data_IF_848708387688
#
_entry.id   IF_848708387688
#
_cell.length_a   1.000
_cell.length_b   1.000
_cell.length_c   1.000
_cell.angle_alpha   90.00
_cell.angle_beta   90.00
_cell.angle_gamma   90.00
#
_symmetry.space_group_name_H-M   'P 1'
#
loop_
_entity.id
_entity.type
_entity.pdbx_description
1 polymer ?
#
# COMPACT_ATOMS: atom_id res chain seq x y z
N UNK A 1 -24.49 3.16 -17.19
CA UNK A 1 -23.77 3.71 -15.27
C UNK A 1 -23.33 2.52 -14.51
N UNK A 2 -21.99 3.29 -14.07
CA UNK A 2 -21.02 2.65 -12.74
C UNK A 2 -21.71 2.55 -11.72
N UNK A 3 -21.87 1.62 -11.32
CA UNK A 3 -22.51 1.23 -9.85
C UNK A 3 -21.12 0.65 -9.44
N UNK A 4 -20.69 1.22 -7.87
CA UNK A 4 -19.90 0.62 -7.48
C UNK A 4 -21.05 -0.53 -5.90
N UNK A 5 -19.75 -1.69 -5.84
CA UNK A 5 -19.98 -2.19 -4.86
C UNK A 5 -20.17 -1.13 -3.38
N UNK A 6 -20.80 -1.91 -2.64
CA UNK A 6 -21.20 -0.83 -1.20
C UNK A 6 -19.63 -1.38 -0.05
N UNK A 7 -19.33 -0.24 0.80
CA UNK A 7 -18.39 -0.49 1.50
C UNK A 7 -18.37 -1.63 2.27
N UNK A 8 -19.37 -2.77 2.74
CA UNK A 8 -19.42 -3.44 3.40
C UNK A 8 -19.07 -4.87 2.75
N UNK A 9 -19.45 -4.52 1.24
CA UNK A 9 -19.15 -6.23 0.48
C UNK A 9 -17.61 -5.65 0.05
N UNK A 10 -17.17 -4.58 0.15
CA UNK A 10 -15.64 -4.39 -0.19
C UNK A 10 -14.89 -4.67 1.31
N UNK A 11 -15.25 -4.44 2.43
CA UNK A 11 -14.88 -4.92 3.43
C UNK A 11 -14.78 -6.47 3.89
N UNK A 12 -16.16 -7.04 3.30
CA UNK A 12 -15.70 -9.05 3.25
C UNK A 12 -14.77 -9.10 2.27
N UNK A 13 -14.42 -8.65 0.92
CA UNK A 13 -13.78 -9.11 0.34
C UNK A 13 -12.52 -8.80 0.46
N UNK A 14 -12.35 -7.65 1.58
CA UNK A 14 -10.58 -7.60 2.14
C UNK A 14 -10.34 -8.56 3.46
N UNK A 15 -11.53 -8.91 3.79
CA UNK A 15 -11.08 -10.04 5.47
C UNK A 15 -11.18 -11.50 4.30
N UNK A 16 -11.48 -11.65 3.44
CA UNK A 16 -10.77 -12.88 2.45
C UNK A 16 -9.86 -12.98 1.85
N UNK A 17 -8.84 -11.93 2.12
CA UNK A 17 -7.49 -11.67 1.62
C UNK A 17 -7.77 -11.30 0.03
N UNK A 18 -8.87 -10.82 -0.36
CA UNK A 18 -8.51 -10.15 -1.93
C UNK A 18 -8.33 -9.37 -1.99
N UNK A 19 -7.95 -8.56 -3.29
CA UNK A 19 -7.74 -6.92 -3.94
C UNK A 19 -8.86 -6.73 -4.12
N UNK A 20 -9.12 -5.35 -3.49
CA UNK A 20 -10.32 -4.10 -4.21
C UNK A 20 -9.58 -3.32 -5.14
N UNK A 21 -10.83 -2.57 -5.73
CA UNK A 21 -10.16 -1.30 -6.60
C UNK A 21 -10.39 -0.28 -5.56
N UNK A 22 -10.21 0.97 -5.03
CA UNK A 22 -10.57 1.88 -4.46
C UNK A 22 -10.15 3.34 -5.47
N UNK A 23 -11.51 3.69 -5.93
CA UNK A 23 -11.04 5.40 -6.62
C UNK A 23 -11.57 6.47 -5.59
N UNK A 24 -10.80 7.41 -5.61
CA UNK A 24 -11.24 9.09 -4.95
C UNK A 24 -11.48 9.83 -5.53
N UNK A 25 -11.90 10.95 -5.01
CA UNK A 25 -12.86 11.74 -6.06
C UNK A 25 -11.91 12.12 -7.29
N UNK A 26 -12.64 12.56 -8.32
CA UNK A 26 -12.17 13.37 -9.04
C UNK A 26 -11.62 14.84 -9.35
N UNK A 27 -12.32 15.56 -7.86
CA UNK A 27 -11.30 16.78 -7.70
C UNK A 27 -10.13 16.80 -7.16
N UNK A 28 -9.80 15.46 -6.59
CA UNK A 28 -8.47 15.17 -5.87
C UNK A 28 -7.93 14.66 -6.49
N UNK A 29 -7.22 13.58 -6.73
CA UNK A 29 -6.63 12.73 -7.24
C UNK A 29 -7.19 12.13 -8.69
N UNK A 30 -8.08 11.53 -8.91
CA UNK A 30 -9.22 11.30 -10.03
C UNK A 30 -8.29 9.59 -10.33
N UNK A 31 -7.68 8.64 -9.16
CA UNK A 31 -6.87 8.06 -9.16
C UNK A 31 -7.60 6.43 -9.12
N UNK A 32 -6.98 5.36 -9.51
CA UNK A 32 -7.34 4.09 -8.84
C UNK A 32 -6.70 3.49 -8.08
N UNK A 33 -6.71 2.95 -6.71
CA UNK A 33 -5.59 2.63 -6.18
C UNK A 33 -6.22 0.65 -5.51
N UNK A 34 -5.36 -0.34 -6.14
CA UNK A 34 -5.51 -1.70 -5.59
C UNK A 34 -4.96 -1.73 -4.13
N UNK A 35 -5.82 -2.43 -3.25
CA UNK A 35 -5.74 -2.57 -1.61
C UNK A 35 -6.18 -3.64 -1.60
N UNK A 36 -5.24 -4.54 -0.81
CA UNK A 36 -5.48 -5.73 -0.06
C UNK A 36 -5.41 -5.49 1.23
N UNK A 37 -5.79 -5.98 2.55
CA UNK A 37 -5.53 -6.01 3.45
C UNK A 37 -4.00 -6.61 4.13
N UNK A 38 -3.20 -5.90 4.57
CA UNK A 38 -1.32 -6.57 4.68
C UNK A 38 -1.68 -7.80 5.31
N UNK A 39 -2.28 -7.60 6.61
CA UNK A 39 -2.62 -9.28 7.11
C UNK A 39 -2.48 -10.27 6.10
N UNK A 40 -3.32 -10.49 5.21
CA UNK A 40 -3.53 -11.68 4.56
C UNK A 40 -2.71 -11.49 3.08
N UNK A 41 -1.52 -10.60 2.73
CA UNK A 41 -0.97 -9.97 1.82
C UNK A 41 -0.24 -11.06 1.30
N UNK A 42 -0.15 -11.63 0.10
CA UNK A 42 0.68 -13.12 -0.72
C UNK A 42 1.43 -12.26 -1.55
N UNK A 43 2.44 -13.24 -1.91
CA UNK A 43 3.10 -12.81 -3.10
C UNK A 43 2.83 -12.69 -4.32
N UNK A 44 1.61 -13.50 -4.36
CA UNK A 44 0.61 -13.04 -6.08
C UNK A 44 -0.03 -11.82 -5.68
N UNK A 45 -0.54 -11.58 -4.73
CA UNK A 45 -1.80 -10.36 -4.83
C UNK A 45 -0.18 -9.06 -5.00
N UNK A 46 1.05 -8.80 -4.58
CA UNK A 46 2.06 -7.95 -4.14
C UNK A 46 2.21 -8.15 -6.03
N UNK A 47 2.72 -8.87 -6.66
CA UNK A 47 2.96 -9.31 -7.77
C UNK A 47 2.09 -8.59 -8.44
N UNK A 48 0.79 -9.14 -8.62
CA UNK A 48 -0.34 -8.96 -9.12
C UNK A 48 -0.70 -6.64 -9.36
N UNK A 49 -0.32 -6.46 -7.78
CA UNK A 49 -0.22 -4.91 -8.08
C UNK A 49 0.98 -4.51 -8.80
N UNK A 50 2.02 -5.19 -8.59
CA UNK A 50 3.02 -4.61 -9.05
C UNK A 50 3.11 -4.89 -11.05
N UNK A 51 2.16 -5.89 -11.37
CA UNK A 51 2.28 -6.24 -12.76
C UNK A 51 0.91 -5.27 -13.91
N UNK A 52 0.09 -5.10 -12.78
CA UNK A 52 -1.38 -4.57 -13.38
C UNK A 52 -1.09 -2.90 -12.84
N UNK A 53 -1.30 -2.73 -11.46
CA UNK A 53 -1.47 -0.99 -11.08
C UNK A 53 0.16 -0.01 -11.32
N UNK A 54 1.41 -0.96 -12.16
CA UNK A 54 1.84 -0.18 -12.49
C UNK A 54 2.87 1.09 -11.71
N UNK A 55 1.91 1.48 -10.43
CA UNK A 55 2.54 2.53 -9.60
C UNK A 55 3.19 2.16 -8.39
N UNK A 56 3.54 3.22 -7.49
CA UNK A 56 4.10 2.61 -5.99
C UNK A 56 3.44 1.81 -5.03
N UNK A 57 4.06 0.63 -4.92
CA UNK A 57 3.33 -0.22 -3.57
C UNK A 57 3.73 0.08 -2.20
N UNK A 58 2.61 0.63 -1.28
CA UNK A 58 2.91 1.40 -0.37
C UNK A 58 2.09 0.44 0.96
N UNK A 59 2.63 0.39 1.96
CA UNK A 59 1.98 0.08 3.59
C UNK A 59 1.58 1.02 4.24
N UNK A 60 0.44 1.74 4.17
CA UNK A 60 0.42 2.47 5.04
C UNK A 60 -0.06 1.54 6.82
N UNK A 61 1.07 2.64 7.25
CA UNK A 61 0.96 2.78 8.79
C UNK A 61 1.20 3.24 9.75
N UNK A 62 0.28 3.12 11.13
CA UNK A 62 0.49 4.21 12.36
C UNK A 62 1.82 5.06 13.05
N UNK A 63 1.52 5.89 13.13
CA UNK A 63 2.67 6.59 14.17
C UNK A 63 3.11 6.03 14.86
N UNK A 64 2.21 5.05 15.31
CA UNK A 64 3.02 4.10 16.49
C UNK A 64 4.42 2.97 16.11
N UNK A 65 3.78 2.44 14.79
CA UNK A 65 4.46 1.42 13.91
C UNK A 65 6.02 2.64 13.95
N UNK A 66 5.62 3.19 12.81
CA UNK A 66 6.95 4.31 12.28
C UNK A 66 8.27 4.40 13.45
N UNK A 67 7.11 4.82 14.50
CA UNK A 67 8.40 5.43 15.55
C UNK A 67 8.80 4.58 15.97
N UNK A 68 8.41 2.40 16.45
CA UNK A 68 8.59 1.51 16.78
C UNK A 68 10.04 1.04 16.46
N UNK A 69 9.85 1.39 14.23
CA UNK A 69 10.65 0.96 13.59
C UNK A 69 11.51 2.44 13.37
N UNK A 70 11.43 3.20 13.76
CA UNK A 70 12.79 4.48 14.44
C UNK A 70 12.85 5.16 12.64
N UNK A 71 11.88 4.91 11.52
CA UNK A 71 11.67 5.22 10.12
C UNK A 71 11.23 6.79 10.42
N UNK A 72 12.23 7.64 9.51
CA UNK A 72 11.97 9.06 9.17
C UNK A 72 11.37 9.04 8.45
N UNK A 73 10.97 10.26 8.38
CA UNK A 73 9.97 11.11 6.95
C UNK A 73 10.98 11.13 6.17
N UNK A 74 10.52 11.36 4.96
CA UNK A 74 11.75 11.14 3.70
C UNK A 74 11.80 12.58 3.48
N UNK A 75 11.01 13.93 3.77
CA UNK A 75 11.64 15.14 3.90
C UNK A 75 11.36 15.57 5.32
N UNK A 76 12.21 16.67 5.24
CA UNK A 76 11.84 17.81 6.39
C UNK A 76 11.06 18.41 6.10
N UNK A 77 10.83 19.17 5.25
CA UNK A 77 10.14 20.07 4.88
C UNK A 77 9.04 19.20 3.74
N UNK A 78 7.77 18.95 3.76
CA UNK A 78 6.77 18.27 2.61
C UNK A 78 6.49 19.68 2.07
N UNK A 79 6.58 19.94 0.66
CA UNK A 79 6.02 20.45 -0.42
C UNK A 79 4.99 20.02 -1.33
N UNK A 80 4.63 18.43 -1.14
CA UNK A 80 3.67 17.43 -2.16
C UNK A 80 2.32 18.73 -1.80
N UNK A 81 2.01 18.69 -3.04
CA UNK A 81 0.15 18.99 -3.05
C UNK A 81 -0.88 18.59 -2.24
N UNK A 82 -0.68 17.35 -2.21
CA UNK A 82 -1.20 16.87 -1.05
C UNK A 82 -1.03 16.37 0.26
N UNK A 83 0.62 16.86 0.83
CA UNK A 83 0.86 16.57 1.95
C UNK A 83 1.53 15.13 2.61
N UNK A 84 1.45 14.33 1.26
CA UNK A 84 1.40 12.85 2.02
C UNK A 84 2.74 12.40 2.53
N UNK A 85 2.06 12.10 3.59
CA UNK A 85 3.72 11.48 4.53
C UNK A 85 4.30 10.60 4.65
N UNK A 86 5.13 10.38 3.39
CA UNK A 86 6.20 9.25 2.98
C UNK A 86 7.30 9.60 4.07
N UNK A 87 7.51 8.09 4.36
CA UNK A 87 8.99 8.00 5.08
C UNK A 87 9.76 7.56 4.22
N UNK A 88 11.06 7.49 4.44
CA UNK A 88 12.04 6.71 3.95
C UNK A 88 11.62 5.38 3.74
N UNK A 89 12.49 4.73 2.32
CA UNK A 89 11.97 3.54 1.85
C UNK A 89 12.94 2.70 2.77
N UNK A 90 12.86 1.75 3.22
CA UNK A 90 13.02 0.72 3.80
C UNK A 90 13.20 -0.93 2.69
N UNK A 91 13.98 -1.94 3.59
CA UNK A 91 13.87 -3.30 3.12
C UNK A 91 14.29 -3.71 4.25
N UNK A 92 13.47 -5.73 4.11
CA UNK A 92 13.50 -6.39 5.17
C UNK A 92 15.40 -7.06 5.12
N UNK A 93 15.69 -7.12 6.03
CA UNK A 93 17.11 -7.34 6.36
C UNK A 93 17.65 -9.11 5.59
N UNK A 94 16.51 -9.47 5.12
CA UNK A 94 17.10 -10.96 4.33
C UNK A 94 16.78 -10.88 2.91
N UNK A 95 16.70 -9.55 2.55
CA UNK A 95 16.54 -9.09 0.95
C UNK A 95 17.81 -8.96 0.44
N UNK A 96 17.88 -9.01 -0.77
CA UNK A 96 18.98 -8.68 -1.71
C UNK A 96 18.61 -7.14 -2.37
N UNK A 97 17.98 -7.06 -3.22
CA UNK A 97 17.33 -5.85 -3.83
C UNK A 97 16.30 -5.26 -3.22
N UNK A 98 15.50 -6.09 -2.36
CA UNK A 98 14.27 -5.79 -2.23
C UNK A 98 13.11 -5.38 -2.88
N UNK A 99 13.32 -6.00 -4.70
CA UNK A 99 12.19 -5.40 -6.24
C UNK A 99 11.10 -6.40 -5.62
N UNK A 100 11.71 -7.74 -5.78
CA UNK A 100 10.77 -8.86 -6.26
C UNK A 100 9.52 -9.08 -5.05
N UNK A 101 8.45 -9.39 -5.65
CA UNK A 101 7.21 -10.00 -4.99
C UNK A 101 7.27 -10.53 -3.77
N UNK A 102 8.05 -11.30 -4.13
CA UNK A 102 8.22 -12.26 -2.32
C UNK A 102 9.13 -11.38 -1.27
N UNK A 103 10.10 -10.36 -1.79
CA UNK A 103 10.88 -9.60 -0.94
C UNK A 103 10.19 -8.70 0.09
N UNK A 104 9.31 -7.85 -1.11
CA UNK A 104 8.50 -7.05 -0.93
C UNK A 104 7.41 -7.38 0.54
N UNK A 105 7.30 -8.68 -0.14
CA UNK A 105 6.19 -9.51 0.83
C UNK A 105 7.09 -9.70 2.33
N UNK A 106 7.79 -9.72 2.29
CA UNK A 106 8.46 -10.21 3.60
C UNK A 106 8.79 -9.12 4.54
N UNK A 107 9.02 -7.69 3.87
CA UNK A 107 9.07 -6.82 4.56
C UNK A 107 7.55 -6.30 5.22
N UNK A 108 6.27 -6.75 4.35
CA UNK A 108 4.96 -6.23 5.00
C UNK A 108 4.63 -6.85 6.11
N UNK A 109 5.06 -8.35 6.40
CA UNK A 109 4.88 -8.84 7.65
C UNK A 109 5.61 -9.05 8.74
N UNK A 110 6.58 -8.04 8.73
CA UNK A 110 7.52 -7.60 9.82
C UNK A 110 6.78 -7.41 11.25
#
# INVERSE_FOLDING_TARGET
MFEFDTVEEALEELKNGKIILVTDDPERENEGDFICAAEFATTANINFMATHGRGLICMPMSETYVRKLKIPQMAEQNTDNHETAFTVSIDHVTTTTGISAAERLSLIHI
#
